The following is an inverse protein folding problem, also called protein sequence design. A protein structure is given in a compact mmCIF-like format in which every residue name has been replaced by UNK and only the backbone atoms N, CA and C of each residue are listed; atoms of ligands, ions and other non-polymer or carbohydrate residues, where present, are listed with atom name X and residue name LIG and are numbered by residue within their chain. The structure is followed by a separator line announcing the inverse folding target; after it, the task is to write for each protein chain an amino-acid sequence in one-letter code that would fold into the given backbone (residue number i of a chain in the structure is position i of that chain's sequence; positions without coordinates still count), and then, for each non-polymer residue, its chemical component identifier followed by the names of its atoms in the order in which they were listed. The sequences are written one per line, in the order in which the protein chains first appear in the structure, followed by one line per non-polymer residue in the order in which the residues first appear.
data_IF_859120188820
#
_entry.id   IF_859120188820
#
_cell.length_a   1.000
_cell.length_b   1.000
_cell.length_c   1.000
_cell.angle_alpha   90.00
_cell.angle_beta   90.00
_cell.angle_gamma   90.00
#
_symmetry.space_group_name_H-M   'P 1'
#
loop_
_entity.id
_entity.type
_entity.pdbx_description
1 polymer ?
#
# COMPACT_ATOMS: atom_id res chain seq x y z
N UNK A 1 -19.19 -4.97 -28.53
CA UNK A 1 -18.41 -4.55 -27.17
C UNK A 1 -19.07 -5.93 -26.33
N UNK A 2 -18.52 -7.02 -27.32
CA UNK A 2 -18.63 -8.37 -26.04
C UNK A 2 -17.29 -8.69 -25.54
N UNK A 3 -16.48 -8.25 -25.11
CA UNK A 3 -15.51 -8.25 -24.60
C UNK A 3 -14.96 -7.52 -23.41
N UNK A 4 -16.53 -6.00 -23.33
CA UNK A 4 -16.29 -5.94 -22.02
C UNK A 4 -17.19 -6.69 -21.08
N UNK A 5 -18.13 -7.02 -21.73
CA UNK A 5 -19.28 -8.69 -20.71
C UNK A 5 -18.93 -9.86 -21.00
N UNK A 6 -17.48 -9.95 -21.36
CA UNK A 6 -16.99 -11.34 -21.06
C UNK A 6 -16.01 -11.30 -20.06
N UNK A 7 -16.40 -12.18 -18.54
CA UNK A 7 -15.20 -11.94 -17.49
C UNK A 7 -16.21 -11.45 -16.03
N UNK A 8 -15.48 -11.16 -14.85
CA UNK A 8 -16.07 -10.96 -14.02
C UNK A 8 -16.48 -9.30 -13.95
N UNK A 9 -17.28 -8.84 -13.12
CA UNK A 9 -18.39 -7.72 -12.78
C UNK A 9 -17.28 -6.50 -12.72
N UNK A 10 -15.58 -6.42 -12.45
CA UNK A 10 -14.88 -5.51 -12.20
C UNK A 10 -14.54 -4.70 -13.79
N UNK A 11 -14.94 -4.91 -14.63
CA UNK A 11 -14.86 -3.87 -16.48
C UNK A 11 -16.31 -2.85 -15.82
N UNK A 12 -15.29 -1.90 -15.28
CA UNK A 12 -16.02 -0.73 -15.77
C UNK A 12 -16.55 -0.05 -17.29
N UNK A 13 -17.37 0.94 -17.58
CA UNK A 13 -17.62 1.36 -18.91
C UNK A 13 -16.49 2.60 -19.03
N UNK A 14 -16.07 3.33 -17.59
CA UNK A 14 -14.75 4.30 -17.76
C UNK A 14 -13.46 3.26 -18.04
N UNK A 15 -13.63 2.24 -17.79
CA UNK A 15 -12.17 1.93 -18.15
C UNK A 15 -11.81 1.33 -19.06
N UNK A 16 -13.22 0.71 -19.71
CA UNK A 16 -13.14 0.62 -21.28
C UNK A 16 -13.04 1.73 -22.37
N UNK A 17 -13.75 2.63 -22.10
CA UNK A 17 -13.32 3.95 -22.65
C UNK A 17 -11.80 4.29 -22.79
N UNK A 18 -11.25 4.18 -21.39
CA UNK A 18 -9.97 4.25 -21.17
C UNK A 18 -8.43 3.65 -21.96
N UNK A 19 -9.21 2.15 -21.64
CA UNK A 19 -8.69 1.41 -22.46
C UNK A 19 -8.61 1.69 -24.39
N UNK A 20 -9.62 2.11 -24.55
CA UNK A 20 -9.56 2.44 -26.16
C UNK A 20 -9.36 3.62 -26.32
N UNK A 21 -9.06 4.76 -25.40
CA UNK A 21 -8.75 6.22 -26.10
C UNK A 21 -6.98 6.00 -25.92
N UNK A 22 -6.98 5.36 -24.35
CA UNK A 22 -5.16 5.54 -23.85
C UNK A 22 -4.32 4.89 -24.02
N UNK A 23 -5.10 3.47 -24.70
CA UNK A 23 -4.39 2.18 -25.06
C UNK A 23 -3.95 1.80 -26.64
N UNK A 24 -5.50 1.80 -27.34
CA UNK A 24 -5.63 1.14 -28.44
C UNK A 24 -5.49 2.47 -29.34
N UNK A 25 -5.17 3.43 -29.21
CA UNK A 25 -5.63 4.53 -29.81
C UNK A 25 -4.50 5.86 -29.80
N UNK A 26 -3.58 4.95 -28.51
CA UNK A 26 -1.91 5.95 -28.58
C UNK A 26 -1.37 5.97 -29.84
N UNK A 27 -0.67 6.92 -30.05
CA UNK A 27 0.32 7.06 -31.25
C UNK A 27 1.50 6.20 -31.37
N UNK A 28 2.07 6.00 -30.63
CA UNK A 28 2.97 5.11 -29.96
C UNK A 28 2.66 3.44 -30.04
N UNK A 29 1.26 3.24 -30.21
CA UNK A 29 1.02 1.61 -30.08
C UNK A 29 1.16 1.36 -31.66
N UNK A 30 2.17 0.12 -31.55
CA UNK A 30 2.13 -0.81 -32.47
C UNK A 30 1.73 -1.86 -32.45
N UNK A 31 0.95 -2.18 -33.47
CA UNK A 31 0.13 -3.49 -33.79
C UNK A 31 1.09 -4.31 -33.56
N UNK A 32 1.94 -4.49 -34.14
CA UNK A 32 3.17 -5.30 -34.30
C UNK A 32 3.51 -5.93 -32.92
N UNK A 33 3.71 -5.03 -32.02
CA UNK A 33 4.44 -5.39 -30.13
C UNK A 33 3.14 -6.13 -30.04
N UNK A 34 1.86 -6.53 -30.17
CA UNK A 34 0.54 -7.01 -29.39
C UNK A 34 0.68 -8.01 -30.40
N UNK A 35 1.76 -8.96 -31.49
CA UNK A 35 1.68 -9.81 -31.81
C UNK A 35 2.13 -11.66 -30.90
N UNK A 36 1.29 -12.03 -31.26
CA UNK A 36 1.69 -12.99 -30.02
C UNK A 36 2.20 -12.67 -28.30
N UNK A 37 1.56 -12.04 -28.33
CA UNK A 37 1.08 -11.56 -26.50
C UNK A 37 0.25 -12.27 -25.97
N UNK A 38 1.00 -12.71 -24.86
CA UNK A 38 -0.04 -13.32 -23.41
C UNK A 38 0.16 -12.72 -22.67
N UNK A 39 -0.70 -12.70 -21.81
CA UNK A 39 -1.02 -11.82 -20.71
C UNK A 39 -0.48 -12.55 -19.38
N UNK A 40 -0.62 -13.95 -19.45
CA UNK A 40 0.38 -15.09 -18.54
C UNK A 40 1.87 -14.51 -18.56
N UNK A 41 1.98 -14.68 -19.85
CA UNK A 41 4.06 -14.85 -20.09
C UNK A 41 4.65 -13.72 -19.81
N UNK A 42 3.75 -12.49 -20.10
CA UNK A 42 3.86 -10.84 -19.58
C UNK A 42 4.07 -10.73 -18.45
N UNK A 43 3.07 -11.33 -17.20
CA UNK A 43 3.42 -11.05 -15.80
C UNK A 43 4.12 -12.07 -15.31
N UNK A 44 4.72 -13.14 -15.72
CA UNK A 44 6.23 -14.32 -15.61
C UNK A 44 7.03 -13.23 -15.74
N UNK A 45 6.86 -12.51 -16.92
CA UNK A 45 8.29 -11.86 -17.23
C UNK A 45 8.65 -10.02 -16.32
N UNK A 46 7.56 -9.99 -15.91
CA UNK A 46 7.48 -9.11 -14.88
C UNK A 46 7.72 -9.11 -13.41
N UNK A 47 7.34 -10.21 -13.08
CA UNK A 47 7.79 -10.57 -12.09
C UNK A 47 9.15 -11.52 -11.90
N UNK A 48 10.05 -11.56 -12.81
CA UNK A 48 11.71 -11.97 -13.02
C UNK A 48 12.74 -10.83 -13.18
N UNK A 49 11.98 -10.04 -13.80
CA UNK A 49 12.86 -8.76 -13.78
C UNK A 49 12.66 -7.92 -12.40
N UNK A 50 11.61 -8.13 -11.98
CA UNK A 50 11.66 -7.45 -10.17
C UNK A 50 12.57 -8.07 -9.31
N UNK A 51 12.02 -10.00 -9.79
CA UNK A 51 12.81 -10.62 -8.72
C UNK A 51 14.73 -10.42 -9.26
N UNK A 52 15.14 -9.89 -10.43
CA UNK A 52 16.72 -9.73 -10.68
C UNK A 52 17.22 -8.23 -10.75
N UNK A 53 16.15 -7.43 -10.32
CA UNK A 53 16.49 -6.09 -9.85
C UNK A 53 17.61 -6.29 -8.60
N UNK A 54 18.96 -5.79 -8.67
CA UNK A 54 20.07 -6.34 -7.30
C UNK A 54 19.43 -5.09 -6.27
N UNK A 55 18.88 -5.62 -5.07
CA UNK A 55 18.74 -5.59 -3.27
C UNK A 55 19.90 -4.23 -3.08
N UNK A 56 19.94 -3.57 -4.20
CA UNK A 56 21.00 -2.29 -3.69
C UNK A 56 21.57 -1.27 -4.29
N UNK A 57 20.77 -1.06 -4.97
CA UNK A 57 20.01 0.10 -5.80
C UNK A 57 19.54 0.89 -5.82
N UNK A 58 19.09 1.64 -4.85
CA UNK A 58 18.24 2.95 -4.23
C UNK A 58 16.37 2.30 -3.77
N UNK A 59 16.48 1.02 -3.10
CA UNK A 59 15.34 0.42 -2.40
C UNK A 59 15.39 1.11 -0.94
N UNK A 60 16.71 1.58 -0.47
CA UNK A 60 17.08 2.59 0.65
C UNK A 60 16.06 3.32 0.93
N UNK A 61 15.55 4.19 0.28
CA UNK A 61 14.37 4.89 0.18
C UNK A 61 12.98 4.60 -0.29
N UNK A 62 12.80 3.23 -0.25
CA UNK A 62 11.80 3.16 -0.42
C UNK A 62 10.55 3.29 0.37
N UNK A 63 9.56 4.68 -0.05
CA UNK A 63 8.61 4.95 0.93
C UNK A 63 9.24 5.56 2.13
N UNK A 64 10.03 6.00 2.99
CA UNK A 64 10.95 6.20 3.71
C UNK A 64 11.20 5.35 4.75
N UNK A 65 10.79 4.31 4.78
CA UNK A 65 11.43 3.27 5.57
C UNK A 65 12.71 3.32 5.76
N UNK A 66 13.40 3.07 7.59
CA UNK A 66 14.70 3.07 7.28
C UNK A 66 15.21 1.41 8.00
N UNK A 67 16.49 1.15 7.35
CA UNK A 67 16.61 -0.43 7.54
C UNK A 67 18.01 -0.45 8.15
N UNK A 68 17.96 -1.53 8.74
CA UNK A 68 19.45 -1.63 9.37
C UNK A 68 20.13 -0.80 10.42
N UNK A 69 19.15 -0.30 11.02
CA UNK A 69 19.05 0.43 12.47
C UNK A 69 18.99 0.07 13.64
N UNK A 70 20.06 0.11 14.57
CA UNK A 70 20.46 -0.43 15.97
C UNK A 70 19.55 0.43 16.79
N UNK A 71 18.61 -0.11 17.59
CA UNK A 71 17.57 0.63 18.16
C UNK A 71 18.07 0.31 19.84
N UNK A 72 18.57 0.94 21.10
CA UNK A 72 18.82 1.14 22.78
C UNK A 72 17.10 1.05 23.10
N UNK A 73 16.62 -0.27 23.58
CA UNK A 73 15.39 -0.20 24.54
C UNK A 73 16.04 -0.38 26.11
N UNK A 74 14.69 0.26 27.10
CA UNK A 74 14.94 -0.30 28.31
C UNK A 74 14.64 -1.51 28.86
N UNK A 75 14.71 -2.45 29.27
CA UNK A 75 14.31 -3.72 30.03
C UNK A 75 13.66 -4.01 31.20
N UNK A 76 13.01 -3.65 31.88
CA UNK A 76 12.77 -3.81 33.09
C UNK A 76 12.97 -4.96 33.94
N UNK A 77 14.14 -5.13 34.61
CA UNK A 77 15.11 -6.38 34.90
C UNK A 77 14.33 -6.72 36.24
N UNK A 78 13.33 -6.03 37.31
CA UNK A 78 12.29 -6.28 38.54
C UNK A 78 13.39 -5.67 39.59
N UNK A 79 14.65 -5.47 39.03
CA UNK A 79 15.66 -5.33 40.00
C UNK A 79 15.45 -3.92 41.18
N UNK A 80 15.26 -3.82 42.15
CA UNK A 80 15.48 -2.21 42.79
C UNK A 80 16.78 -1.79 42.46
N UNK A 81 16.83 -1.11 41.54
CA UNK A 81 18.54 -0.30 41.36
C UNK A 81 17.34 1.46 41.72
N UNK A 82 18.57 2.16 42.41
CA UNK A 82 18.19 3.27 43.26
C UNK A 82 18.33 4.25 41.74
N UNK A 83 18.99 3.86 40.69
CA UNK A 83 19.66 5.00 39.49
C UNK A 83 18.29 4.55 38.19
N UNK A 84 17.45 3.42 38.46
CA UNK A 84 16.20 3.55 37.63
C UNK A 84 16.60 1.86 37.18
N UNK A 85 15.21 1.14 36.80
CA UNK A 85 14.87 -0.18 36.87
C UNK A 85 15.14 -1.02 36.11
N UNK A 86 15.93 -0.20 34.63
CA UNK A 86 15.95 -0.89 32.99
C UNK A 86 17.73 -1.16 32.81
N UNK A 87 17.44 -2.62 32.16
CA UNK A 87 18.74 -2.78 31.75
C UNK A 87 18.77 -2.10 30.31
N UNK A 88 19.38 -1.76 29.26
CA UNK A 88 19.78 -1.16 28.48
C UNK A 88 20.18 -2.51 27.23
N UNK A 89 19.16 -2.78 25.81
CA UNK A 89 19.31 -3.66 25.15
C UNK A 89 19.03 -3.33 23.58
N UNK A 90 20.45 -3.45 23.35
CA UNK A 90 20.33 -2.91 21.98
C UNK A 90 19.57 -4.24 20.91
N UNK A 91 18.40 -3.37 20.40
CA UNK A 91 18.05 -4.28 19.04
C UNK A 91 18.55 -3.91 17.62
N UNK A 92 19.28 -5.18 17.02
CA UNK A 92 20.30 -4.68 16.26
C UNK A 92 19.27 -5.12 14.44
N UNK A 93 19.17 -4.66 13.66
CA UNK A 93 18.94 -4.18 12.05
C UNK A 93 17.76 -4.30 12.30
N UNK A 94 17.22 -3.44 12.84
CA UNK A 94 15.51 -2.78 12.60
C UNK A 94 15.59 -1.98 11.92
N UNK A 95 14.50 -2.86 11.23
CA UNK A 95 13.95 -2.16 10.23
C UNK A 95 11.79 -1.06 10.27
N UNK A 96 12.21 0.10 9.85
CA UNK A 96 11.17 0.62 11.06
C UNK A 96 10.69 2.05 9.65
N UNK A 97 9.87 3.16 9.97
CA UNK A 97 9.38 3.75 9.41
C UNK A 97 8.65 4.81 10.53
N UNK A 98 9.23 6.43 10.52
CA UNK A 98 8.86 6.96 11.32
C UNK A 98 7.17 7.48 11.32
N UNK A 99 6.91 7.35 12.55
CA UNK A 99 5.37 7.43 12.42
C UNK A 99 4.89 8.72 11.66
N UNK A 100 5.34 9.55 12.16
CA UNK A 100 4.71 11.53 11.73
C UNK A 100 5.43 11.07 10.78
N UNK A 101 6.24 10.49 9.62
CA UNK A 101 6.77 10.38 7.84
C UNK A 101 5.04 9.23 7.84
N UNK A 102 4.40 8.28 8.29
CA UNK A 102 3.75 7.85 7.60
C UNK A 102 2.60 8.78 7.63
N UNK A 103 2.28 8.92 8.86
CA UNK A 103 1.08 10.32 8.47
C UNK A 103 1.08 11.28 7.75
N UNK A 104 2.55 12.05 7.67
CA UNK A 104 2.54 12.67 6.45
C UNK A 104 2.22 12.66 5.54
N UNK A 105 2.58 11.06 4.74
CA UNK A 105 2.15 10.40 3.91
C UNK A 105 0.85 9.92 3.36
N UNK A 106 -0.04 9.77 4.76
CA UNK A 106 -0.90 9.58 4.34
C UNK A 106 -2.26 10.67 4.06
N UNK A 107 -1.84 11.62 4.52
CA UNK A 107 -2.78 12.99 4.37
C UNK A 107 -1.80 13.96 3.35
N UNK A 108 -0.74 13.79 2.72
CA UNK A 108 -0.14 14.24 1.76
C UNK A 108 -1.40 13.38 0.37
N UNK A 109 -1.77 12.16 0.35
CA UNK A 109 -1.90 10.88 -1.01
C UNK A 109 -3.59 12.16 -0.86
N UNK A 110 -3.78 12.10 -1.97
CA UNK A 110 -5.23 12.13 -3.04
C UNK A 110 -6.27 11.96 -2.20
N UNK A 111 -5.91 10.83 -1.87
CA UNK A 111 -6.89 9.85 -1.41
C UNK A 111 -7.75 10.35 0.35
N UNK A 112 -6.72 10.82 0.85
CA UNK A 112 -6.91 11.82 2.03
C UNK A 112 -8.05 12.66 2.13
N UNK A 113 -8.62 13.21 0.87
CA UNK A 113 -10.05 13.72 0.77
C UNK A 113 -11.51 13.41 1.21
N UNK A 114 -11.15 11.57 1.28
CA UNK A 114 -12.06 10.89 1.41
C UNK A 114 -11.54 10.17 2.74
N UNK A 115 -11.19 10.79 3.91
CA UNK A 115 -10.73 9.52 5.32
C UNK A 115 -12.25 10.86 5.93
N UNK A 116 -12.24 9.84 6.88
CA UNK A 116 -13.53 10.06 7.78
C UNK A 116 -12.91 10.64 8.92
N UNK A 117 -12.60 11.80 9.44
CA UNK A 117 -12.05 12.47 10.89
C UNK A 117 -13.23 12.58 11.68
N UNK A 118 -14.31 12.28 11.49
CA UNK A 118 -15.57 12.31 12.16
C UNK A 118 -16.14 10.84 12.35
N UNK A 119 -16.89 10.10 13.62
CA UNK A 119 -16.95 8.97 13.80
C UNK A 119 -18.23 8.58 12.73
N UNK A 120 -18.61 8.32 12.06
CA UNK A 120 -19.79 7.81 11.59
C UNK A 120 -21.05 7.93 12.53
N UNK A 121 -22.69 8.52 12.02
CA UNK A 121 -23.42 8.88 13.20
C UNK A 121 -24.01 7.35 13.52
N UNK A 122 -24.04 6.59 14.56
CA UNK A 122 -24.06 5.25 15.09
C UNK A 122 -25.79 5.62 15.63
N UNK A 123 -26.56 5.34 14.63
CA UNK A 123 -27.85 5.49 14.95
C UNK A 123 -28.02 4.09 15.33
N UNK A 124 -28.64 4.03 16.84
CA UNK A 124 -29.17 2.67 16.89
C UNK A 124 -30.73 2.71 17.32
N UNK A 125 -31.12 2.01 16.12
CA UNK A 125 -32.81 1.86 16.53
C UNK A 125 -33.32 0.48 17.26
N UNK A 126 -33.96 0.96 18.07
CA UNK A 126 -34.21 -0.14 19.24
C UNK A 126 -35.34 -0.66 18.22
N UNK A 127 -35.06 -2.40 18.53
CA UNK A 127 -35.60 -3.43 17.73
C UNK A 127 -37.34 -3.11 18.53
N UNK A 128 -37.57 -2.73 19.90
CA UNK A 128 -38.76 -2.80 20.68
C UNK A 128 -39.18 -1.33 20.15
N UNK A 129 -38.29 -0.23 20.28
CA UNK A 129 -39.79 1.57 20.26
C UNK A 129 -39.66 1.73 18.98
N UNK A 130 -38.54 0.89 18.39
CA UNK A 130 -38.15 1.83 16.76
C UNK A 130 -37.65 2.84 16.37
N UNK A 131 -37.54 3.61 17.52
CA UNK A 131 -36.85 4.72 18.17
C UNK A 131 -35.05 5.28 17.66
N UNK A 132 -34.89 5.91 17.27
CA UNK A 132 -33.19 6.50 16.72
C UNK A 132 -32.68 6.95 18.29
N UNK A 133 -32.19 6.18 19.06
CA UNK A 133 -31.21 7.34 20.05
C UNK A 133 -29.61 7.33 19.49
#
# INVERSE_FOLDING_TARGET
MSWQLTGNDQKSSAETTRLVHDVLLANDLKLEDLSGFNAKTAIKKMDKSEAALPHTVDAREWDGWKMEVDVDIEVPSHEKCSEGNGRTFTVHGLTYRPLVSVIWAAFTDTISKWFHFTPFRRIWKSPVTGREQ
#
